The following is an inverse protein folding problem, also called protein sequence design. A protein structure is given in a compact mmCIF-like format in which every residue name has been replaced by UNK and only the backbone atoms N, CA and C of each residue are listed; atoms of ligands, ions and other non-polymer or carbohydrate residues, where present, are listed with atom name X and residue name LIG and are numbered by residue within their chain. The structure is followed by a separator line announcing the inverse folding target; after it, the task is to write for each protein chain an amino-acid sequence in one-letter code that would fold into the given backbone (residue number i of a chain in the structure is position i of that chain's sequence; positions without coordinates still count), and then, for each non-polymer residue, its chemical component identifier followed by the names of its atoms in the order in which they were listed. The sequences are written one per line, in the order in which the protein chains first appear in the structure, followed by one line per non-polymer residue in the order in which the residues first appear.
data_IF_269986638309
#
_entry.id   IF_269986638309
#
_cell.length_a   1.000
_cell.length_b   1.000
_cell.length_c   1.000
_cell.angle_alpha   90.00
_cell.angle_beta   90.00
_cell.angle_gamma   90.00
#
_symmetry.space_group_name_H-M   'P 1'
#
loop_
_entity.id
_entity.type
_entity.pdbx_description
1 polymer ?
#
# COMPACT_ATOMS: atom_id res chain seq x y z
N UNK A 1 -20.92 -8.01 10.00
CA UNK A 1 -20.89 -7.14 8.76
C UNK A 1 -20.64 -5.88 9.09
N UNK A 2 -19.80 -4.74 9.39
CA UNK A 2 -20.19 -3.31 9.76
C UNK A 2 -21.31 -2.87 8.95
N UNK A 3 -21.61 -1.86 9.32
CA UNK A 3 -22.92 -0.97 8.55
C UNK A 3 -22.13 -0.03 7.32
N UNK A 4 -21.12 0.31 7.92
CA UNK A 4 -19.99 0.93 7.40
C UNK A 4 -18.79 0.59 6.93
N UNK A 5 -17.82 0.22 6.50
CA UNK A 5 -16.56 -0.36 6.80
C UNK A 5 -15.36 0.81 6.45
N UNK A 6 -14.50 0.43 6.92
CA UNK A 6 -13.83 1.38 7.06
C UNK A 6 -12.87 2.25 5.62
N UNK A 7 -12.61 3.54 6.07
CA UNK A 7 -12.84 4.19 4.90
C UNK A 7 -13.61 4.53 4.20
N UNK A 8 -14.59 3.97 4.46
CA UNK A 8 -16.11 3.97 3.65
C UNK A 8 -16.46 5.95 3.92
N UNK A 9 -16.05 6.36 3.02
CA UNK A 9 -16.95 7.75 2.88
C UNK A 9 -18.37 8.53 1.47
N UNK A 10 -19.37 9.45 1.87
CA UNK A 10 -20.17 9.70 0.32
C UNK A 10 -19.28 10.90 -0.35
N UNK A 11 -19.34 11.11 -1.55
CA UNK A 11 -18.91 12.41 -1.93
C UNK A 11 -20.32 13.08 -2.58
N UNK A 12 -20.42 13.94 -3.27
CA UNK A 12 -21.61 15.03 -3.65
C UNK A 12 -21.72 14.37 -5.26
N UNK A 13 -20.52 13.41 -5.86
CA UNK A 13 -20.72 12.64 -7.08
C UNK A 13 -19.84 11.41 -6.71
N UNK A 14 -19.95 10.63 -7.97
CA UNK A 14 -19.24 9.18 -8.32
C UNK A 14 -17.71 9.40 -9.01
N UNK A 15 -17.28 8.22 -8.45
CA UNK A 15 -16.11 8.19 -9.38
C UNK A 15 -15.49 6.79 -9.63
N UNK A 16 -14.96 6.58 -11.16
CA UNK A 16 -14.53 5.56 -10.75
C UNK A 16 -12.74 4.76 -11.49
N UNK A 17 -12.80 3.68 -10.85
CA UNK A 17 -11.13 3.18 -10.73
C UNK A 17 -10.92 2.03 -11.75
N UNK A 18 -10.22 2.38 -12.59
CA UNK A 18 -9.77 1.65 -13.66
C UNK A 18 -9.62 0.12 -13.39
N UNK A 19 -9.68 -0.54 -13.61
CA UNK A 19 -9.70 -1.96 -13.22
C UNK A 19 -8.31 -2.01 -13.19
N UNK A 20 -7.24 -1.72 -13.94
CA UNK A 20 -6.06 -2.13 -14.05
C UNK A 20 -4.84 -1.65 -13.62
N UNK A 21 -4.70 -1.98 -12.36
CA UNK A 21 -2.99 -1.82 -11.50
C UNK A 21 -1.88 -1.97 -11.86
N UNK A 22 -1.08 -0.66 -12.29
CA UNK A 22 0.38 -1.25 -12.52
C UNK A 22 1.14 -1.13 -11.17
N UNK A 23 1.87 -2.33 -11.39
CA UNK A 23 2.80 -2.44 -9.96
C UNK A 23 4.30 -2.35 -10.67
N UNK A 24 4.97 -1.93 -9.96
CA UNK A 24 6.40 -1.87 -10.61
C UNK A 24 7.41 -2.11 -9.63
N UNK A 25 8.37 -3.05 -9.46
CA UNK A 25 9.43 -3.29 -8.43
C UNK A 25 10.61 -2.48 -9.08
N UNK A 26 10.76 -1.89 -8.16
CA UNK A 26 12.22 -0.75 -7.93
C UNK A 26 13.27 -1.41 -7.51
N UNK A 27 13.28 -1.65 -6.80
CA UNK A 27 14.23 -3.23 -5.97
C UNK A 27 14.78 -4.12 -6.17
N UNK A 28 15.40 -5.39 -6.32
CA UNK A 28 15.38 -6.23 -6.08
C UNK A 28 15.82 -6.87 -4.39
N UNK A 29 15.12 -7.80 -3.99
CA UNK A 29 15.20 -8.16 -2.59
C UNK A 29 16.16 -9.61 -2.84
N UNK A 30 16.75 -9.41 -2.62
CA UNK A 30 18.14 -10.35 -2.37
C UNK A 30 17.99 -11.64 -0.80
N UNK A 31 17.50 -10.92 0.63
CA UNK A 31 17.16 -11.64 1.57
C UNK A 31 16.10 -11.64 2.39
N UNK A 32 15.30 -12.26 2.82
CA UNK A 32 13.88 -12.11 3.28
C UNK A 32 14.22 -11.01 4.53
N UNK A 33 15.54 -11.20 5.29
CA UNK A 33 15.35 -10.46 6.24
C UNK A 33 16.14 -9.35 6.19
N UNK A 34 16.15 -8.33 6.41
CA UNK A 34 17.29 -7.05 6.58
C UNK A 34 18.38 -6.85 7.27
N UNK A 35 19.33 -6.60 6.44
CA UNK A 35 20.91 -6.43 7.13
C UNK A 35 20.71 -6.55 8.39
N UNK A 36 21.60 -7.57 8.82
CA UNK A 36 21.83 -7.77 10.45
C UNK A 36 23.01 -7.09 10.84
N UNK A 37 23.53 -6.76 9.83
CA UNK A 37 25.00 -5.62 10.17
C UNK A 37 24.69 -3.89 10.45
N UNK A 38 23.36 -3.64 9.14
CA UNK A 38 23.10 -2.39 9.24
C UNK A 38 22.92 -1.66 11.43
N UNK A 39 23.17 -0.77 11.34
CA UNK A 39 22.84 0.09 12.75
C UNK A 39 21.60 0.33 12.55
N UNK A 40 20.72 -0.01 14.28
CA UNK A 40 19.67 0.02 14.33
C UNK A 40 19.47 1.65 14.95
N UNK A 41 18.73 2.25 13.89
CA UNK A 41 17.80 3.35 14.05
C UNK A 41 16.71 3.86 14.73
N UNK A 42 16.47 5.28 14.94
CA UNK A 42 14.74 5.34 15.36
C UNK A 42 14.48 4.73 14.25
N UNK A 43 13.50 3.59 15.12
CA UNK A 43 12.38 3.22 14.08
C UNK A 43 12.73 2.15 13.53
N UNK A 44 14.23 1.56 13.88
CA UNK A 44 14.81 0.26 13.96
C UNK A 44 15.28 -0.13 12.25
N UNK A 45 15.54 -0.91 12.21
CA UNK A 45 16.57 -1.39 11.02
C UNK A 45 16.42 -0.58 9.80
N UNK A 46 17.20 0.18 9.52
CA UNK A 46 16.85 1.14 7.95
C UNK A 46 16.45 0.36 6.77
N UNK A 47 17.18 -0.64 6.46
CA UNK A 47 16.74 -1.43 5.66
C UNK A 47 14.64 -1.60 5.42
N UNK A 48 14.46 -1.36 6.03
CA UNK A 48 12.81 -1.33 6.61
C UNK A 48 12.57 -0.50 5.94
N UNK A 49 12.11 0.00 5.16
CA UNK A 49 12.21 1.88 4.83
C UNK A 49 12.78 2.25 3.60
N UNK A 50 13.55 1.25 2.78
CA UNK A 50 13.67 1.04 1.36
C UNK A 50 12.71 0.61 0.69
N UNK A 51 12.63 1.64 -0.03
CA UNK A 51 11.35 1.35 -1.38
C UNK A 51 11.49 -0.03 -1.94
N UNK A 52 10.67 -0.89 -2.76
CA UNK A 52 10.33 -2.09 -2.86
C UNK A 52 9.55 -2.08 -4.54
N UNK A 53 8.45 -1.28 -4.40
CA UNK A 53 7.77 -1.62 -5.01
C UNK A 53 6.47 0.15 -5.52
N UNK A 54 6.59 0.37 -6.36
CA UNK A 54 5.50 1.21 -6.60
C UNK A 54 4.45 0.78 -7.57
N UNK A 55 2.84 1.78 -7.26
CA UNK A 55 1.65 1.16 -7.60
C UNK A 55 1.42 2.17 -8.67
N UNK A 56 1.32 2.24 -9.36
CA UNK A 56 -0.13 3.06 -10.06
C UNK A 56 -1.54 2.73 -10.74
N UNK A 57 -2.51 3.56 -10.49
CA UNK A 57 -3.89 3.29 -11.20
C UNK A 57 -4.19 4.65 -11.87
N UNK A 58 -5.31 4.57 -12.54
CA UNK A 58 -5.85 5.06 -13.80
C UNK A 58 -7.62 5.73 -12.95
N UNK A 59 -7.93 6.55 -12.68
CA UNK A 59 -8.89 6.78 -12.47
C UNK A 59 -9.89 8.02 -13.15
N UNK A 60 -11.19 7.88 -13.95
CA UNK A 60 -12.09 8.70 -13.72
C UNK A 60 -13.06 9.33 -13.46
N UNK A 61 -13.52 10.57 -13.40
CA UNK A 61 -14.52 10.75 -12.81
C UNK A 61 -15.16 11.82 -13.93
N UNK A 62 -16.80 12.27 -13.76
CA UNK A 62 -17.71 12.84 -14.62
C UNK A 62 -17.83 14.26 -14.01
N UNK A 63 -17.91 14.60 -12.86
CA UNK A 63 -17.51 15.83 -12.47
C UNK A 63 -16.49 16.13 -11.38
N UNK A 64 -16.02 17.86 -10.76
CA UNK A 64 -14.79 17.63 -9.80
C UNK A 64 -15.63 17.67 -8.74
N UNK A 65 -14.39 16.76 -7.94
CA UNK A 65 -14.53 16.09 -7.03
C UNK A 65 -13.19 15.79 -5.99
N UNK A 66 -13.28 15.94 -4.79
CA UNK A 66 -12.26 15.48 -4.08
C UNK A 66 -12.87 14.18 -3.67
N UNK A 67 -11.68 13.09 -3.73
CA UNK A 67 -11.93 11.45 -3.50
C UNK A 67 -10.36 11.26 -2.45
N UNK A 68 -10.33 10.22 -1.82
CA UNK A 68 -9.66 9.12 -1.18
C UNK A 68 -9.32 8.10 -1.98
N UNK A 69 -8.23 7.90 -2.51
CA UNK A 69 -7.64 6.81 -2.83
C UNK A 69 -6.88 5.86 -1.77
N UNK A 70 -7.07 4.47 -1.69
CA UNK A 70 -7.15 3.85 -0.54
C UNK A 70 -6.60 2.29 -1.28
N UNK A 71 -5.20 2.22 -0.51
CA UNK A 71 -4.17 1.03 -1.07
C UNK A 71 -4.40 0.13 -0.07
N UNK A 72 -5.10 -1.39 -0.44
CA UNK A 72 -4.91 -2.60 0.08
C UNK A 72 -4.23 -3.87 0.34
N UNK A 73 -3.05 -3.90 0.43
CA UNK A 73 -2.26 -5.24 0.25
C UNK A 73 -3.25 -6.82 0.86
N UNK A 74 -2.79 -7.97 0.15
CA UNK A 74 -2.84 -8.92 0.65
C UNK A 74 -1.74 -10.34 0.47
N UNK A 75 -0.93 -10.38 1.73
CA UNK A 75 -0.41 -11.02 1.34
C UNK A 75 -0.43 -12.46 1.38
N UNK A 76 -0.02 -13.29 0.36
CA UNK A 76 -0.50 -14.41 -0.04
C UNK A 76 0.71 -15.57 -0.28
N UNK A 77 1.65 -15.91 1.08
CA UNK A 77 2.85 -16.64 1.25
C UNK A 77 2.51 -17.45 2.20
N UNK A 78 2.92 -18.33 1.95
CA UNK A 78 2.83 -20.02 2.61
C UNK A 78 3.41 -19.60 3.99
N UNK A 79 4.71 -18.67 4.36
CA UNK A 79 5.39 -18.13 5.94
C UNK A 79 4.65 -17.30 6.41
N UNK A 80 3.41 -16.65 5.62
CA UNK A 80 2.76 -15.71 6.36
C UNK A 80 1.62 -16.47 7.79
N UNK A 81 1.77 -15.98 9.05
CA UNK A 81 1.30 -16.70 10.35
C UNK A 81 -0.59 -16.26 9.87
N UNK A 82 -0.70 -17.62 10.13
CA UNK A 82 -2.19 -17.74 10.48
C UNK A 82 -3.15 -17.05 11.02
N UNK A 83 -2.27 -15.76 11.27
CA UNK A 83 -3.69 -14.63 11.75
C UNK A 83 -3.37 -13.43 11.29
N UNK A 84 -2.29 -13.29 10.21
CA UNK A 84 -2.04 -11.99 9.45
C UNK A 84 -3.46 -11.94 8.34
N UNK A 85 -3.55 -10.68 8.82
CA UNK A 85 -5.31 -10.15 8.11
C UNK A 85 -5.43 -10.26 6.70
N UNK A 86 -6.23 -10.43 6.49
CA UNK A 86 -6.63 -10.84 4.89
C UNK A 86 -6.42 -9.90 3.95
N UNK A 87 -6.98 -8.31 4.53
CA UNK A 87 -6.70 -6.99 3.50
C UNK A 87 -5.66 -6.27 4.74
N UNK A 88 -4.44 -5.25 4.53
CA UNK A 88 -3.88 -4.44 5.27
C UNK A 88 -3.76 -3.25 4.50
N UNK A 89 -4.61 -2.26 5.22
CA UNK A 89 -3.93 -0.89 4.44
C UNK A 89 -2.59 -0.31 4.72
N UNK A 90 -2.00 0.53 3.63
CA UNK A 90 -0.96 0.37 3.65
C UNK A 90 -0.58 1.67 3.28
N UNK A 91 -1.37 2.74 2.79
CA UNK A 91 -1.60 4.08 2.44
C UNK A 91 -3.19 4.71 2.17
N UNK A 92 -3.07 5.78 1.95
CA UNK A 92 -4.26 6.59 0.61
C UNK A 92 -3.38 7.79 0.20
N UNK A 93 -3.97 8.24 -0.97
CA UNK A 93 -3.85 9.37 -1.31
C UNK A 93 -5.21 10.28 -1.44
N UNK A 94 -5.23 11.46 -1.42
CA UNK A 94 -6.54 12.39 -1.33
C UNK A 94 -6.12 13.39 -2.80
N UNK A 95 -7.18 12.86 -4.03
CA UNK A 95 -7.13 13.23 -4.92
C UNK A 95 -7.82 14.72 -5.15
N UNK A 96 -7.47 15.83 -5.75
CA UNK A 96 -9.01 16.99 -6.02
C UNK A 96 -8.64 17.18 -7.59
N UNK A 97 -9.83 17.18 -8.27
CA UNK A 97 -9.79 16.63 -9.71
C UNK A 97 -11.22 17.31 -10.25
N UNK A 98 -10.79 18.12 -11.53
CA UNK A 98 -11.81 18.72 -11.98
C UNK A 98 -12.01 17.61 -13.19
N UNK A 99 -13.89 18.08 -14.19
CA UNK A 99 -14.20 16.67 -14.96
C UNK A 99 -13.15 16.64 -15.35
N UNK A 100 -13.14 15.24 -16.14
CA UNK A 100 -12.35 14.69 -17.27
C UNK A 100 -11.24 14.62 -17.08
N UNK A 101 -10.48 14.92 -16.03
CA UNK A 101 -8.36 15.02 -15.23
C UNK A 101 -8.91 13.27 -15.01
N UNK A 102 -7.05 13.15 -15.29
CA UNK A 102 -7.09 11.60 -15.03
C UNK A 102 -5.31 12.15 -14.19
N UNK A 103 -5.46 11.94 -13.28
CA UNK A 103 -4.08 11.86 -12.49
C UNK A 103 -4.59 10.62 -11.36
N UNK A 104 -2.79 9.62 -11.77
CA UNK A 104 -3.07 8.25 -10.88
C UNK A 104 -2.48 8.47 -10.08
N UNK A 105 -2.99 8.09 -8.74
CA UNK A 105 -2.06 7.82 -7.54
C UNK A 105 -0.97 7.33 -7.72
N UNK A 106 0.16 7.68 -7.27
CA UNK A 106 1.30 6.68 -6.80
C UNK A 106 1.73 6.33 -5.46
N UNK A 107 1.56 5.39 -4.91
CA UNK A 107 1.70 4.45 -4.03
C UNK A 107 2.86 3.86 -4.24
N UNK A 108 4.14 4.31 -3.22
CA UNK A 108 5.72 3.86 -3.00
C UNK A 108 5.38 3.05 -1.90
N UNK A 109 5.95 1.50 -2.00
CA UNK A 109 5.91 0.36 -0.82
C UNK A 109 7.23 -0.16 -0.25
N UNK A 110 7.68 0.49 0.74
CA UNK A 110 8.85 0.16 1.15
C UNK A 110 8.90 -1.27 1.88
N UNK A 111 9.95 -1.97 2.39
CA UNK A 111 10.37 -3.04 2.84
C UNK A 111 9.33 -3.31 3.86
N UNK A 112 9.15 -2.34 4.79
CA UNK A 112 8.51 -2.75 5.71
C UNK A 112 7.08 -2.95 5.64
N UNK A 113 6.46 -2.11 4.71
CA UNK A 113 5.03 -2.28 4.50
C UNK A 113 4.32 -3.84 3.62
N UNK A 114 5.23 -4.30 3.39
CA UNK A 114 5.93 -5.65 3.04
C UNK A 114 5.95 -7.28 3.25
N UNK A 115 6.71 -6.69 5.08
CA UNK A 115 7.32 -7.53 5.95
C UNK A 115 5.94 -8.12 6.80
N UNK A 116 6.80 -9.18 7.66
CA UNK A 116 5.98 -9.59 8.91
C UNK A 116 6.62 -9.57 9.80
N UNK A 117 6.82 -9.76 11.29
CA UNK A 117 7.51 -9.86 12.03
C UNK A 117 7.32 -11.43 12.02
N UNK A 118 8.62 -12.22 12.19
CA UNK A 118 8.92 -13.58 12.65
C UNK A 118 9.70 -13.41 14.07
N UNK A 119 8.80 -14.23 14.76
CA UNK A 119 9.02 -14.20 16.53
C UNK A 119 9.88 -14.81 16.38
N UNK A 120 10.79 -16.16 15.82
CA UNK A 120 11.79 -17.25 16.29
C UNK A 120 13.14 -16.79 15.69
N UNK A 121 13.15 -15.83 15.34
CA UNK A 121 14.26 -15.40 14.80
C UNK A 121 15.16 -14.26 15.38
N UNK A 122 14.94 -14.42 16.60
CA UNK A 122 15.90 -14.11 17.58
C UNK A 122 17.21 -14.37 18.55
N UNK A 123 18.04 -14.71 17.35
CA UNK A 123 19.15 -14.57 17.92
C UNK A 123 19.86 -13.01 19.02
#
# INVERSE_FOLDING_TARGET
MPLFEFGFGLSYTIFDLDQQLTVKSIHSITSPLPSSIADIMSGGNPDLYNGLLNSDCKEYWYLPCATVLQLYVFLQVTSVPERTLVKVFLGFEKAYLSANDVAPPHFALARGDLSFWKTTVHD
#
